data_IF_343954940926
#
_entry.id   IF_343954940926
#
_cell.length_a   1.000
_cell.length_b   1.000
_cell.length_c   1.000
_cell.angle_alpha   90.00
_cell.angle_beta   90.00
_cell.angle_gamma   90.00
#
_symmetry.space_group_name_H-M   'P 1'
#
loop_
_entity.id
_entity.type
_entity.pdbx_description
1 polymer ?
#
# COMPACT_ATOMS: atom_id res chain seq x y z
N UNK A 1 5.35 3.81 3.64
CA UNK A 1 4.01 3.66 2.95
C UNK A 1 3.70 4.98 2.12
N UNK A 2 2.79 5.04 1.03
CA UNK A 2 2.45 5.42 -0.34
C UNK A 2 1.18 6.02 -0.55
N UNK A 3 1.19 7.37 -1.06
CA UNK A 3 0.08 7.85 -1.39
C UNK A 3 -0.51 7.83 -3.27
N UNK A 4 -1.75 7.55 -3.26
CA UNK A 4 -2.20 7.48 -5.12
C UNK A 4 -3.37 9.17 -5.01
N UNK A 5 -2.89 9.59 -6.25
CA UNK A 5 -3.58 11.24 -6.29
C UNK A 5 -5.19 10.82 -6.99
N UNK A 6 -5.71 10.06 -6.65
CA UNK A 6 -7.32 10.40 -6.79
C UNK A 6 -8.34 9.75 -5.85
N UNK A 7 -7.71 8.89 -4.86
CA UNK A 7 -8.10 8.89 -3.63
C UNK A 7 -7.24 8.40 -2.76
N UNK A 8 -6.94 9.12 -2.04
CA UNK A 8 -5.52 8.27 -1.38
C UNK A 8 -5.75 7.59 -0.24
N UNK A 9 -5.21 6.53 -0.62
CA UNK A 9 -4.72 5.42 -0.24
C UNK A 9 -3.79 4.74 0.42
N UNK A 10 -3.96 4.18 1.73
CA UNK A 10 -2.36 4.20 2.20
C UNK A 10 -1.98 2.45 1.91
N UNK A 11 -1.20 2.55 1.74
CA UNK A 11 -0.31 1.11 0.33
C UNK A 11 0.86 1.26 1.31
N UNK A 12 1.62 -0.07 1.07
CA UNK A 12 3.07 -0.39 1.56
C UNK A 12 3.60 -1.00 0.85
N UNK A 13 5.07 -0.84 0.32
CA UNK A 13 6.22 -1.81 -0.69
C UNK A 13 5.84 -3.14 -0.81
N UNK A 14 5.40 -3.90 -1.78
CA UNK A 14 5.68 -5.29 -1.66
C UNK A 14 6.28 -5.73 -2.97
N UNK A 15 6.96 -7.20 -2.57
CA UNK A 15 7.47 -7.56 -4.16
C UNK A 15 6.23 -7.95 -4.71
N UNK A 16 6.61 -7.45 -6.03
CA UNK A 16 5.77 -8.26 -7.31
C UNK A 16 5.86 -9.81 -7.18
N UNK A 17 4.71 -10.49 -7.60
CA UNK A 17 4.45 -11.76 -7.24
C UNK A 17 5.19 -12.40 -8.17
N UNK A 18 5.20 -12.19 -9.57
CA UNK A 18 5.89 -12.43 -10.76
C UNK A 18 7.44 -12.35 -10.23
N UNK A 19 8.09 -10.80 -10.19
CA UNK A 19 9.37 -10.77 -10.41
C UNK A 19 10.10 -11.02 -9.33
N UNK A 20 9.45 -10.23 -8.07
CA UNK A 20 10.36 -10.34 -6.90
C UNK A 20 10.53 -9.38 -6.69
N UNK A 21 10.44 -8.09 -7.37
CA UNK A 21 10.75 -7.29 -7.52
C UNK A 21 9.70 -5.98 -6.96
N UNK A 22 10.46 -4.98 -6.07
CA UNK A 22 9.40 -3.95 -5.72
C UNK A 22 9.27 -2.65 -6.20
N UNK A 23 10.48 -1.92 -7.08
CA UNK A 23 10.73 -0.74 -8.01
C UNK A 23 11.27 -1.33 -9.49
N UNK A 24 10.82 -0.62 -10.22
CA UNK A 24 11.32 -0.46 -11.64
C UNK A 24 11.88 0.45 -11.85
N UNK A 25 12.93 0.87 -13.01
CA UNK A 25 13.06 1.90 -13.34
C UNK A 25 13.27 1.84 -14.90
N UNK A 26 12.75 3.52 -15.43
CA UNK A 26 13.29 3.53 -16.69
C UNK A 26 14.41 3.32 -17.95
N UNK A 27 14.45 3.81 -18.67
CA UNK A 27 15.67 3.86 -19.76
C UNK A 27 16.75 4.19 -18.88
N UNK A 28 16.76 5.49 -18.50
CA UNK A 28 17.76 6.16 -17.64
C UNK A 28 17.91 5.95 -16.59
N UNK A 29 17.80 4.91 -15.94
CA UNK A 29 18.04 4.25 -14.64
C UNK A 29 17.63 5.26 -13.58
N UNK A 30 16.43 6.41 -13.51
CA UNK A 30 15.68 6.88 -12.85
C UNK A 30 14.16 5.66 -12.19
N UNK A 31 13.85 5.94 -11.17
CA UNK A 31 13.00 5.09 -10.46
C UNK A 31 11.24 5.60 -11.18
N UNK A 32 11.06 4.54 -12.07
CA UNK A 32 9.66 5.14 -13.32
C UNK A 32 8.58 4.74 -11.78
N UNK A 33 8.76 3.75 -10.97
CA UNK A 33 7.20 3.25 -10.12
C UNK A 33 7.94 2.26 -9.31
N UNK A 34 6.68 1.94 -8.13
CA UNK A 34 6.99 0.94 -7.14
C UNK A 34 5.84 -0.15 -7.38
N UNK A 35 5.74 -1.56 -7.17
CA UNK A 35 4.65 -2.41 -6.87
C UNK A 35 4.54 -2.35 -5.33
N UNK A 36 3.33 -2.09 -4.90
CA UNK A 36 2.11 -1.56 -3.90
C UNK A 36 1.47 -2.44 -3.41
N UNK A 37 0.83 -2.46 -2.18
CA UNK A 37 -0.25 -3.21 -1.64
C UNK A 37 -1.38 -2.22 -0.88
N UNK A 38 -2.18 -1.96 -1.39
CA UNK A 38 -3.09 -0.99 -0.80
C UNK A 38 -3.82 -1.75 0.38
N UNK A 39 -3.66 -1.40 1.12
CA UNK A 39 -4.13 -1.47 2.83
C UNK A 39 -5.92 -1.84 2.99
N UNK A 40 -6.63 -2.45 4.01
CA UNK A 40 -7.24 -2.25 3.96
C UNK A 40 -8.31 -3.73 3.50
N UNK A 41 -9.41 -3.90 4.19
CA UNK A 41 -10.42 -5.57 3.73
C UNK A 41 -11.06 -4.96 2.47
N UNK A 42 -10.62 -5.73 1.08
CA UNK A 42 -9.38 -6.36 0.99
C UNK A 42 -8.32 -5.73 0.56
N UNK A 43 -7.44 -6.21 0.80
CA UNK A 43 -6.31 -6.00 0.15
C UNK A 43 -6.40 -6.08 -1.70
N UNK A 44 -5.22 -5.06 -1.85
CA UNK A 44 -4.95 -5.42 -3.58
C UNK A 44 -3.51 -4.82 -3.74
N UNK A 45 -2.69 -5.40 -4.75
CA UNK A 45 -1.55 -4.67 -5.20
C UNK A 45 -1.36 -4.21 -6.68
N UNK A 46 -0.64 -3.49 -7.08
CA UNK A 46 -0.26 -3.01 -8.64
C UNK A 46 1.02 -2.24 -8.15
N UNK A 47 1.47 -2.14 -9.78
CA UNK A 47 2.46 -0.96 -9.73
C UNK A 47 1.82 0.24 -10.07
N UNK A 48 2.89 1.24 -9.11
CA UNK A 48 2.44 2.37 -9.21
C UNK A 48 3.40 3.37 -9.49
N UNK A 49 3.43 4.43 -10.82
CA UNK A 49 4.47 5.32 -10.87
C UNK A 49 4.89 6.15 -9.73
N UNK A 50 5.98 6.86 -9.84
CA UNK A 50 6.51 7.45 -8.92
C UNK A 50 6.37 8.63 -8.25
N UNK A 51 5.52 9.40 -9.47
CA UNK A 51 4.25 10.31 -9.71
C UNK A 51 3.27 10.38 -8.20
N UNK A 52 2.96 8.76 -8.58
CA UNK A 52 1.55 9.02 -7.82
C UNK A 52 1.67 8.34 -6.56
N UNK A 53 3.19 8.40 -6.16
CA UNK A 53 3.19 8.18 -4.71
C UNK A 53 3.77 9.28 -3.94
N UNK A 54 3.28 9.32 -2.99
CA UNK A 54 3.58 10.62 -1.50
C UNK A 54 3.71 9.72 -0.50
N UNK A 55 4.92 10.36 0.63
CA UNK A 55 5.23 9.42 2.07
C UNK A 55 4.56 9.39 2.82
N UNK A 56 3.71 8.57 3.64
CA UNK A 56 2.74 8.62 4.05
C UNK A 56 3.14 9.06 5.43
N UNK A 57 1.93 10.82 5.73
CA UNK A 57 1.79 11.24 7.03
C UNK A 57 0.93 10.86 8.06
N UNK A 58 1.29 10.60 9.13
CA UNK A 58 -0.13 9.82 9.88
C UNK A 58 -1.15 11.79 9.70
N UNK A 59 -1.72 11.60 8.67
CA UNK A 59 -2.79 12.84 8.68
C UNK A 59 -4.11 12.65 9.48
N UNK A 60 -4.37 13.67 10.36
CA UNK A 60 -6.02 13.55 10.82
C UNK A 60 -6.61 14.35 9.31
N UNK A 61 -7.14 12.99 8.58
CA UNK A 61 -8.41 12.95 7.65
C UNK A 61 -9.49 13.65 8.23
N UNK A 62 -9.87 14.73 7.91
CA UNK A 62 -11.66 15.07 8.22
C UNK A 62 -13.03 14.41 7.66
N UNK A 63 -13.40 13.19 7.75
CA UNK A 63 -14.50 12.55 7.50
C UNK A 63 -15.41 12.96 6.03
N UNK A 64 -15.26 14.41 6.23
CA UNK A 64 -16.06 14.66 4.48
C UNK A 64 -16.32 14.64 3.41
N UNK A 65 -15.26 13.71 2.78
CA UNK A 65 -15.23 13.51 1.66
C UNK A 65 -15.64 12.07 1.25
N UNK A 66 -16.13 11.30 1.96
CA UNK A 66 -15.78 9.63 1.51
C UNK A 66 -17.58 9.01 2.26
N UNK A 67 -18.14 9.46 1.90
CA UNK A 67 -19.38 8.93 1.92
C UNK A 67 -20.23 7.88 1.29
N UNK A 68 -19.15 6.89 0.55
CA UNK A 68 -19.03 5.26 -0.15
C UNK A 68 -18.58 4.88 0.47
N UNK A 69 -16.93 4.71 0.59
CA UNK A 69 -16.36 3.74 1.13
C UNK A 69 -15.50 3.88 2.60
N UNK A 70 -16.35 4.94 3.77
CA UNK A 70 -15.73 5.17 4.91
C UNK A 70 -14.99 3.95 5.67
N UNK A 71 -15.91 2.74 5.64
CA UNK A 71 -15.46 1.47 6.64
C UNK A 71 -14.20 1.20 5.78
N UNK A 72 -13.87 0.80 4.71
CA UNK A 72 -13.06 0.35 3.57
C UNK A 72 -11.75 1.35 4.35
N UNK A 73 -11.82 2.58 3.99
CA UNK A 73 -10.76 3.54 4.57
C UNK A 73 -10.30 3.73 5.51
N UNK A 74 -11.50 3.52 6.54
CA UNK A 74 -11.01 3.47 8.05
C UNK A 74 -10.44 2.52 8.30
N UNK A 75 -10.78 1.49 7.62
CA UNK A 75 -9.94 0.31 7.93
C UNK A 75 -8.38 -0.01 7.55
N UNK A 76 -8.22 0.70 6.06
CA UNK A 76 -6.70 0.72 5.58
C UNK A 76 -6.21 1.97 6.53
N UNK A 77 -6.50 2.88 7.25
CA UNK A 77 -6.23 3.86 7.91
C UNK A 77 -5.61 3.31 9.59
N UNK A 78 -6.09 2.40 9.79
CA UNK A 78 -6.32 2.05 11.26
C UNK A 78 -4.86 0.48 10.57
N UNK A 79 -4.85 0.36 9.88
CA UNK A 79 -3.77 -0.60 9.24
C UNK A 79 -2.56 0.19 9.13
N UNK A 80 -2.65 0.97 8.21
CA UNK A 80 -1.70 2.32 7.99
C UNK A 80 -1.12 2.49 9.19
N UNK A 81 -1.75 3.08 10.62
CA UNK A 81 -1.18 3.80 11.93
C UNK A 81 -0.60 2.60 12.70
N UNK A 82 -0.95 0.88 12.44
CA UNK A 82 -0.21 -0.24 13.03
C UNK A 82 1.36 -0.31 12.46
N UNK A 83 0.73 -0.05 11.31
CA UNK A 83 2.13 -0.24 10.35
C UNK A 83 3.08 0.62 10.27
N UNK A 84 2.69 1.50 10.53
CA UNK A 84 3.83 3.01 10.95
C UNK A 84 4.36 2.68 12.42
N UNK A 85 4.06 2.28 13.13
CA UNK A 85 4.65 2.02 14.40
C UNK A 85 5.69 0.74 14.41
N UNK A 86 5.53 -0.03 13.89
CA UNK A 86 6.97 -1.17 13.87
C UNK A 86 7.44 -0.66 12.95
N UNK A 87 9.28 -1.68 12.91
CA UNK A 87 10.17 -1.24 11.77
C UNK A 87 9.83 -1.66 10.75
N UNK A 88 10.85 -1.12 9.88
CA UNK A 88 10.75 -1.89 8.26
C UNK A 88 11.00 -2.93 7.83
N UNK A 89 11.58 -4.01 8.22
CA UNK A 89 11.72 -5.38 8.34
C UNK A 89 10.44 -5.90 8.63
N UNK A 90 9.88 -5.34 10.27
CA UNK A 90 8.66 -5.66 10.35
C UNK A 90 7.55 -5.86 9.56
N UNK A 91 7.81 -4.43 8.73
CA UNK A 91 7.04 -4.06 7.45
C UNK A 91 6.45 -5.24 6.59
N UNK A 92 7.87 -5.45 6.19
CA UNK A 92 7.73 -6.37 5.15
C UNK A 92 6.91 -7.63 5.07
N UNK A 93 7.26 -8.36 6.22
CA UNK A 93 6.49 -9.42 6.51
C UNK A 93 4.58 -9.40 6.55
N UNK A 94 4.15 -8.04 6.79
CA UNK A 94 2.84 -7.87 6.88
C UNK A 94 2.41 -7.94 5.17
N UNK A 95 2.73 -7.30 4.53
CA UNK A 95 2.71 -8.19 3.07
C UNK A 95 1.59 -9.62 2.83
N UNK A 96 0.11 -8.97 3.23
CA UNK A 96 -1.14 -10.66 3.16
C UNK A 96 -0.76 -11.29 1.96
N UNK A 97 -0.63 -10.30 0.75
CA UNK A 97 -0.98 -11.23 -0.64
C UNK A 97 0.32 -12.27 -1.16
N UNK A 98 0.77 -13.37 -0.21
CA UNK A 98 1.79 -13.99 -1.11
C UNK A 98 1.57 -14.37 -2.66
N UNK A 99 2.55 -15.12 -2.98
CA UNK A 99 3.09 -14.79 -4.82
C UNK A 99 1.77 -16.33 -5.21
N UNK A 100 0.78 -16.17 -4.43
CA UNK A 100 0.06 -17.24 -5.28
C UNK A 100 -1.86 -16.26 -5.59
N UNK A 101 -1.72 -15.52 -4.94
CA UNK A 101 -2.95 -14.56 -4.40
C UNK A 101 -4.11 -15.25 -4.00
N UNK A 102 -3.62 -16.36 -3.12
CA UNK A 102 -4.45 -17.43 -2.21
C UNK A 102 -4.56 -15.81 -0.55
N UNK A 103 -5.83 -15.76 -0.63
CA UNK A 103 -5.86 -15.14 0.91
C UNK A 103 -5.64 -15.82 1.89
N UNK A 104 -4.62 -16.29 3.10
CA UNK A 104 -4.44 -16.49 4.05
C UNK A 104 -5.55 -15.81 5.05
N UNK A 105 -6.60 -16.38 5.36
CA UNK A 105 -7.26 -16.27 6.26
C UNK A 105 -6.55 -17.14 7.54
N UNK A 106 -6.19 -16.10 8.26
CA UNK A 106 -6.29 -16.55 9.66
C UNK A 106 -7.18 -17.08 10.38
N UNK A 107 -7.46 -18.36 10.45
CA UNK A 107 -8.18 -19.36 12.08
C UNK A 107 -7.81 -18.95 12.81
#
# INVERSE_FOLDING_TARGET
ITHFTFYSWPSILCPDPYTGEYVNYDEDGDVEGYHTEFLGNPHTRTWIAVRHIESYQPMTFTSEDFNKRKKLYESAIEEAKMLAGINSKERLGQCQLTHEGIFQIAL
#
